data_IF_969214966637
#
_entry.id   IF_969214966637
#
_cell.length_a   1.000
_cell.length_b   1.000
_cell.length_c   1.000
_cell.angle_alpha   90.00
_cell.angle_beta   90.00
_cell.angle_gamma   90.00
#
_symmetry.space_group_name_H-M   'P 1'
#
loop_
_entity.id
_entity.type
_entity.pdbx_description
1 polymer ?
#
# COMPACT_ATOMS: atom_id res chain seq x y z
N UNK A 1 4.57 22.88 -19.98
CA UNK A 1 5.50 22.45 -18.20
C UNK A 1 4.16 21.75 -17.65
N UNK A 2 4.68 20.61 -17.24
CA UNK A 2 3.56 19.65 -16.15
C UNK A 2 3.86 19.91 -14.90
N UNK A 3 2.72 20.31 -14.43
CA UNK A 3 2.66 20.36 -12.85
C UNK A 3 2.84 19.27 -12.17
N UNK A 4 4.18 18.85 -11.58
CA UNK A 4 4.12 17.69 -10.76
C UNK A 4 3.78 18.56 -9.55
N UNK A 5 2.10 17.50 -9.47
CA UNK A 5 1.53 17.52 -8.24
C UNK A 5 2.51 16.75 -7.23
N UNK A 6 2.76 17.65 -6.33
CA UNK A 6 3.30 16.95 -5.11
C UNK A 6 2.24 16.05 -3.93
N UNK A 7 2.76 15.18 -4.00
CA UNK A 7 1.85 14.63 -3.22
C UNK A 7 1.28 14.15 -1.93
N UNK A 8 0.22 14.87 -2.32
CA UNK A 8 -0.60 15.52 -0.73
C UNK A 8 -0.19 14.15 0.59
N UNK A 9 -0.17 14.58 1.65
CA UNK A 9 -0.02 13.37 2.77
C UNK A 9 -1.40 12.93 3.18
N UNK A 10 -1.69 11.54 2.04
CA UNK A 10 -3.05 10.63 2.76
C UNK A 10 -1.90 9.67 4.17
N UNK A 11 -3.52 9.78 4.70
CA UNK A 11 -3.23 9.49 6.32
C UNK A 11 -4.87 8.28 6.20
N UNK A 12 -4.58 7.67 6.63
CA UNK A 12 -5.55 6.54 7.11
C UNK A 12 -5.38 6.55 8.62
N UNK A 13 -6.70 6.37 8.90
CA UNK A 13 -7.53 6.75 10.56
C UNK A 13 -8.21 6.08 10.77
N UNK A 14 -8.32 5.38 12.07
CA UNK A 14 -9.24 4.44 12.82
C UNK A 14 -9.79 5.32 14.44
N UNK A 15 -11.24 4.61 14.40
CA UNK A 15 -11.82 5.39 15.36
C UNK A 15 -12.63 4.09 16.13
N UNK A 16 -12.34 4.03 17.53
CA UNK A 16 -12.67 3.02 18.45
C UNK A 16 -13.85 3.58 19.32
N UNK A 17 -14.75 4.62 18.98
CA UNK A 17 -15.11 5.49 20.18
C UNK A 17 -14.82 6.86 20.95
N UNK A 18 -13.14 6.45 20.84
CA UNK A 18 -12.14 7.29 21.58
C UNK A 18 -11.57 8.26 20.69
N UNK A 19 -12.11 8.55 19.71
CA UNK A 19 -11.25 9.79 18.64
C UNK A 19 -10.52 8.77 17.61
N UNK A 20 -10.18 9.71 16.77
CA UNK A 20 -9.52 9.55 15.57
C UNK A 20 -7.93 9.30 15.60
N UNK A 21 -7.24 7.86 14.84
CA UNK A 21 -6.05 7.71 15.22
C UNK A 21 -5.66 7.28 14.07
N UNK A 22 -4.54 7.79 13.83
CA UNK A 22 -3.92 7.22 12.31
C UNK A 22 -3.15 5.93 12.85
N UNK A 23 -3.41 5.10 10.93
CA UNK A 23 -3.09 3.81 11.27
C UNK A 23 -1.63 3.68 10.92
N UNK A 24 -0.86 2.86 11.49
CA UNK A 24 0.72 2.55 11.03
C UNK A 24 0.73 1.75 9.91
N UNK A 25 1.64 2.16 9.36
CA UNK A 25 1.80 1.56 7.90
C UNK A 25 0.77 1.71 6.43
N UNK A 26 0.27 2.84 6.65
CA UNK A 26 -1.21 3.21 6.10
C UNK A 26 -0.72 3.10 4.74
N UNK A 27 0.88 3.77 4.14
CA UNK A 27 0.90 3.30 2.85
C UNK A 27 0.58 1.66 2.21
N UNK A 28 0.56 0.80 3.10
CA UNK A 28 0.13 -0.69 2.50
C UNK A 28 -1.62 -0.51 2.41
N UNK A 29 -2.26 0.14 3.28
CA UNK A 29 -3.92 0.37 2.86
C UNK A 29 -3.89 1.01 1.82
N UNK A 30 -3.38 2.47 1.70
CA UNK A 30 -3.31 3.04 0.64
C UNK A 30 -2.88 1.97 -1.22
N UNK A 31 -1.97 1.40 -0.86
CA UNK A 31 -1.79 0.73 -1.98
C UNK A 31 -2.48 -0.54 -2.16
N UNK A 32 -3.04 -1.40 -1.16
CA UNK A 32 -4.48 -2.18 -1.68
C UNK A 32 -5.64 -1.59 -1.76
N UNK A 33 -5.89 -0.81 -1.56
CA UNK A 33 -6.53 0.29 -1.72
C UNK A 33 -7.12 0.66 -2.96
N UNK A 34 -5.95 0.98 -3.70
CA UNK A 34 -5.76 1.52 -5.51
C UNK A 34 -6.56 -0.11 -6.30
N UNK A 35 -6.31 -1.13 -5.96
CA UNK A 35 -6.58 -2.29 -6.63
C UNK A 35 -7.75 -2.67 -6.41
N UNK A 36 -8.11 -2.42 -7.88
CA UNK A 36 -9.92 -2.65 -8.19
C UNK A 36 -10.74 -3.73 -8.15
N UNK A 37 -9.65 -5.15 -7.57
CA UNK A 37 -10.35 -6.27 -7.41
C UNK A 37 -10.14 -6.12 -5.54
N UNK A 38 -9.60 -5.63 -5.55
CA UNK A 38 -9.71 -5.43 -3.92
C UNK A 38 -10.71 -5.28 -3.15
N UNK A 39 -11.37 -5.92 -2.33
CA UNK A 39 -12.61 -4.81 -1.82
C UNK A 39 -12.50 -5.11 -0.29
N UNK A 40 -11.06 -5.33 0.28
CA UNK A 40 -11.11 -5.40 1.63
C UNK A 40 -9.69 -5.89 2.08
N UNK A 41 -9.13 -5.69 3.06
CA UNK A 41 -8.17 -6.12 3.55
C UNK A 41 -8.35 -6.30 5.47
N UNK A 42 -7.45 -7.37 6.00
CA UNK A 42 -7.91 -7.71 7.37
C UNK A 42 -6.42 -7.32 7.77
N UNK A 43 -6.47 -6.55 8.43
CA UNK A 43 -5.66 -6.27 9.86
C UNK A 43 -5.40 -7.28 10.76
N UNK A 44 -4.11 -7.29 11.05
CA UNK A 44 -3.43 -8.36 12.47
C UNK A 44 -2.59 -7.68 13.07
N UNK A 45 -2.99 -8.88 14.47
CA UNK A 45 -2.49 -8.05 16.00
C UNK A 45 -2.58 -6.46 16.00
N UNK A 46 -3.89 -5.60 16.19
CA UNK A 46 -4.63 -4.68 16.65
C UNK A 46 -4.89 -5.00 18.10
N UNK A 47 -4.48 -4.17 18.74
CA UNK A 47 -5.45 -3.95 20.16
C UNK A 47 -6.76 -4.25 20.42
N UNK A 48 -7.42 -4.25 19.49
CA UNK A 48 -8.96 -4.80 18.70
C UNK A 48 -8.72 -6.30 18.64
N UNK A 49 -7.70 -7.39 18.15
CA UNK A 49 -7.86 -8.80 17.39
C UNK A 49 -7.67 -8.49 16.17
N UNK A 50 -7.60 -9.17 15.32
CA UNK A 50 -8.49 -9.24 13.55
C UNK A 50 -9.56 -8.02 13.10
N UNK A 51 -9.03 -6.80 12.49
CA UNK A 51 -9.82 -5.82 11.90
C UNK A 51 -10.05 -6.20 10.35
N UNK A 52 -10.83 -5.84 9.91
CA UNK A 52 -11.41 -6.34 8.58
C UNK A 52 -11.80 -4.77 8.12
N UNK A 53 -11.06 -4.26 7.22
CA UNK A 53 -11.86 -3.02 6.01
C UNK A 53 -12.16 -2.96 5.24
N UNK A 54 -13.75 -2.68 4.81
CA UNK A 54 -14.13 -2.62 3.83
C UNK A 54 -14.08 -1.33 2.71
N UNK A 55 -13.28 -1.70 1.76
CA UNK A 55 -12.85 -0.74 0.65
C UNK A 55 -13.85 0.45 0.05
N UNK A 56 -14.86 -0.64 -0.25
CA UNK A 56 -16.25 0.16 -0.69
C UNK A 56 -16.93 1.07 0.22
N UNK A 57 -16.98 0.24 0.98
CA UNK A 57 -18.46 1.24 1.87
C UNK A 57 -17.59 2.27 2.98
N UNK A 58 -16.06 1.74 3.13
CA UNK A 58 -15.13 2.40 4.17
C UNK A 58 -16.12 2.62 5.09
N UNK A 59 -15.35 0.93 5.33
CA UNK A 59 -16.53 1.00 7.39
C UNK A 59 -15.16 -0.60 7.77
N UNK A 60 -15.66 -0.68 9.31
CA UNK A 60 -15.25 -2.02 9.53
C UNK A 60 -16.22 -3.01 10.03
N UNK A 61 -15.46 -3.90 9.72
CA UNK A 61 -16.40 -5.36 9.41
C UNK A 61 -16.79 -6.20 11.10
N UNK A 62 -17.73 -5.69 11.60
CA UNK A 62 -18.17 -6.60 12.94
C UNK A 62 -17.74 -5.85 14.10
N UNK A 63 -17.45 -5.08 13.95
CA UNK A 63 -16.56 -4.01 15.31
C UNK A 63 -17.54 -3.04 14.93
N UNK A 64 -17.74 -2.17 16.10
CA UNK A 64 -18.03 -1.16 16.50
C UNK A 64 -16.86 0.27 16.41
N UNK A 65 -16.26 -0.20 15.18
CA UNK A 65 -15.39 1.17 14.85
C UNK A 65 -15.49 1.65 13.41
N UNK A 66 -15.13 3.08 13.05
CA UNK A 66 -14.75 3.84 12.04
C UNK A 66 -13.48 3.76 11.49
N UNK A 67 -13.92 3.70 10.15
CA UNK A 67 -12.28 4.25 9.06
C UNK A 67 -12.38 5.60 8.20
N UNK A 68 -11.51 6.22 8.28
CA UNK A 68 -11.06 7.05 7.18
C UNK A 68 -10.01 6.78 6.36
N UNK A 69 -9.94 7.35 5.34
CA UNK A 69 -8.65 8.01 4.26
C UNK A 69 -9.12 9.40 4.14
N UNK A 70 -7.78 9.96 5.00
CA UNK A 70 -7.87 11.80 4.78
C UNK A 70 -6.73 11.74 3.65
N UNK A 71 -7.47 12.91 2.44
CA UNK A 71 -6.93 13.63 1.33
C UNK A 71 -6.97 14.73 1.50
N UNK A 72 -5.90 15.56 0.41
CA UNK A 72 -5.95 17.26 0.13
C UNK A 72 -6.63 17.28 -0.53
N UNK A 73 -7.69 16.95 -1.18
CA UNK A 73 -8.38 17.05 -1.94
C UNK A 73 -8.06 16.99 -3.84
N UNK A 74 -6.62 16.72 -3.23
CA UNK A 74 -5.84 16.14 -5.00
C UNK A 74 -5.49 15.02 -5.41
N UNK A 75 -6.63 14.24 -4.93
CA UNK A 75 -7.10 12.51 -5.71
C UNK A 75 -7.15 12.26 -6.20
N UNK A 76 -6.45 11.57 -7.49
CA UNK A 76 -7.10 11.52 -8.97
C UNK A 76 -7.71 9.58 -8.88
N UNK A 77 -9.03 9.73 -9.03
CA UNK A 77 -9.82 8.66 -9.50
C UNK A 77 -9.98 8.13 -10.33
N UNK A 78 -10.04 7.23 -10.62
CA UNK A 78 -9.69 5.77 -11.81
C UNK A 78 -11.08 4.83 -11.53
N UNK A 79 -11.55 5.12 -12.65
CA UNK A 79 -12.89 4.03 -12.62
C UNK A 79 -12.89 3.00 -13.74
N UNK A 80 -13.49 1.85 -13.04
CA UNK A 80 -12.72 0.20 -13.77
C UNK A 80 -14.39 -0.23 -13.97
N UNK A 81 -14.68 -0.64 -15.28
CA UNK A 81 -15.73 -1.69 -15.55
C UNK A 81 -14.79 -3.72 -14.95
N UNK A 82 -16.11 -4.41 -15.17
CA UNK A 82 -15.42 -5.50 -14.85
C UNK A 82 -15.40 -6.44 -16.09
N UNK A 83 -14.90 -6.70 -16.95
CA UNK A 83 -14.64 -7.39 -18.36
C UNK A 83 -14.13 -8.70 -18.30
N UNK A 84 -15.20 -9.57 -18.84
CA UNK A 84 -14.38 -11.23 -18.58
C UNK A 84 -13.53 -11.77 -17.58
N UNK A 85 -14.41 -11.37 -15.88
CA UNK A 85 -13.46 -11.19 -15.02
C UNK A 85 -12.13 -10.22 -14.40
N UNK A 86 -11.93 -9.37 -15.52
CA UNK A 86 -10.66 -8.41 -15.39
C UNK A 86 -11.05 -7.19 -15.23
N UNK A 87 -10.60 -5.94 -14.34
CA UNK A 87 -10.70 -4.80 -14.35
C UNK A 87 -10.18 -4.37 -15.20
N UNK A 88 -10.94 -3.52 -16.06
CA UNK A 88 -10.74 -2.36 -17.19
C UNK A 88 -10.93 -1.06 -16.47
N UNK A 89 -9.77 -0.27 -17.09
CA UNK A 89 -9.76 1.05 -16.50
C UNK A 89 -10.69 1.86 -17.64
N UNK A 90 -11.88 2.84 -17.19
CA UNK A 90 -12.22 3.88 -18.20
C UNK A 90 -11.32 4.71 -18.79
N UNK A 91 -11.22 5.49 -20.05
CA UNK A 91 -10.40 5.53 -20.62
C UNK A 91 -9.16 5.39 -21.34
N UNK A 92 -8.62 4.12 -21.17
CA UNK A 92 -7.63 3.39 -21.95
C UNK A 92 -7.86 3.02 -23.39
N UNK A 93 -7.43 3.23 -24.11
CA UNK A 93 -7.27 3.76 -25.51
C UNK A 93 -6.90 1.76 -25.94
N UNK A 94 -8.12 1.38 -27.10
CA UNK A 94 -8.23 0.23 -27.53
C UNK A 94 -6.79 0.09 -28.57
N UNK A 95 -7.09 -1.34 -28.58
CA UNK A 95 -5.48 -1.72 -29.16
C UNK A 95 -5.18 -1.12 -30.59
N UNK A 96 -5.98 -0.29 -30.96
CA UNK A 96 -5.81 0.44 -31.95
C UNK A 96 -5.33 1.98 -31.87
N UNK A 97 -5.13 2.44 -30.57
CA UNK A 97 -5.06 3.43 -30.24
C UNK A 97 -6.16 4.29 -30.09
N UNK A 98 -7.40 4.16 -30.52
CA UNK A 98 -8.51 4.71 -30.65
C UNK A 98 -9.02 5.28 -28.78
N UNK A 99 -8.80 6.54 -28.92
CA UNK A 99 -10.12 7.13 -27.52
C UNK A 99 -10.83 6.20 -26.84
N UNK A 100 -10.84 5.68 -26.05
CA UNK A 100 -12.31 5.12 -25.02
C UNK A 100 -13.08 6.66 -25.36
N UNK A 101 -14.68 6.07 -25.03
CA UNK A 101 -15.88 7.07 -25.52
C UNK A 101 -15.60 7.44 -24.15
N UNK A 102 -15.38 7.82 -22.68
CA UNK A 102 -15.59 8.01 -21.86
C UNK A 102 -13.99 8.25 -20.74
N UNK A 103 -13.72 9.28 -19.90
CA UNK A 103 -12.65 9.09 -19.49
C UNK A 103 -13.00 9.27 -18.23
N UNK A 104 -11.84 8.33 -16.95
CA UNK A 104 -12.14 8.04 -15.79
C UNK A 104 -12.71 9.58 -14.40
N UNK A 105 -11.69 10.76 -15.22
CA UNK A 105 -12.14 12.18 -14.91
C UNK A 105 -13.64 12.27 -15.38
N UNK A 106 -14.19 12.12 -16.28
CA UNK A 106 -15.19 12.86 -16.87
C UNK A 106 -16.62 11.51 -15.59
N UNK A 107 -16.38 10.97 -15.64
CA UNK A 107 -17.04 9.44 -14.34
C UNK A 107 -17.16 10.39 -13.16
N UNK A 108 -15.87 10.55 -12.64
CA UNK A 108 -15.51 11.27 -11.30
C UNK A 108 -16.19 12.69 -11.14
N UNK A 109 -16.25 13.39 -12.27
CA UNK A 109 -17.07 14.97 -12.30
C UNK A 109 -18.99 14.44 -11.97
N UNK A 110 -19.06 13.79 -12.62
CA UNK A 110 -20.88 13.30 -12.67
C UNK A 110 -21.04 12.23 -11.48
N UNK A 111 -20.00 11.90 -10.86
CA UNK A 111 -20.19 11.18 -9.74
C UNK A 111 -20.00 12.24 -8.47
N UNK A 112 -18.82 12.90 -8.08
CA UNK A 112 -18.95 14.21 -7.65
C UNK A 112 -20.01 15.36 -7.59
N UNK A 113 -20.60 15.34 -8.61
CA UNK A 113 -21.94 16.05 -8.44
C UNK A 113 -23.59 15.29 -8.32
N UNK A 114 -23.50 14.41 -8.57
CA UNK A 114 -24.53 13.44 -8.13
C UNK A 114 -24.15 11.96 -7.39
N UNK A 115 -23.97 11.60 -6.44
CA UNK A 115 -23.40 10.00 -6.02
C UNK A 115 -24.26 9.00 -6.52
N UNK A 116 -25.78 9.39 -6.38
CA UNK A 116 -26.92 8.75 -6.51
C UNK A 116 -27.41 8.81 -7.93
N UNK A 117 -27.01 9.31 -8.59
CA UNK A 117 -27.15 9.52 -10.09
C UNK A 117 -26.23 8.38 -11.13
N UNK A 118 -26.70 9.12 -12.45
CA UNK A 118 -25.89 7.89 -13.37
C UNK A 118 -25.63 8.79 -14.84
N UNK A 119 -24.66 7.56 -15.50
CA UNK A 119 -24.37 8.60 -17.07
C UNK A 119 -24.21 7.71 -17.98
N UNK A 120 -24.59 8.67 -19.35
CA UNK A 120 -25.08 7.63 -20.26
C UNK A 120 -23.59 7.77 -20.97
N UNK A 121 -23.56 6.93 -22.12
CA UNK A 121 -22.33 7.15 -23.00
C UNK A 121 -22.79 5.84 -23.77
N UNK A 122 -21.65 5.65 -25.04
CA UNK A 122 -21.66 5.25 -26.24
C UNK A 122 -20.70 4.75 -27.01
N UNK A 123 -21.10 3.20 -27.01
CA UNK A 123 -19.71 2.36 -27.83
C UNK A 123 -20.36 1.81 -28.98
N UNK A 124 -19.75 2.09 -30.12
CA UNK A 124 -20.20 1.82 -31.44
C UNK A 124 -22.04 1.91 -31.26
N UNK A 125 -22.45 0.89 -31.88
CA UNK A 125 -24.02 1.32 -31.65
C UNK A 125 -25.12 0.67 -30.62
N UNK A 126 -24.23 0.42 -29.26
CA UNK A 126 -24.59 0.07 -28.27
C UNK A 126 -24.80 1.59 -27.27
N UNK A 127 -25.82 2.23 -26.20
CA UNK A 127 -25.75 2.69 -25.21
C UNK A 127 -25.61 1.81 -24.25
N UNK A 128 -24.71 2.52 -22.97
CA UNK A 128 -24.53 2.03 -21.97
C UNK A 128 -24.67 3.49 -20.68
N UNK A 129 -25.30 2.45 -19.29
CA UNK A 129 -25.35 3.87 -18.66
C UNK A 129 -24.54 3.52 -17.09
N UNK A 130 -23.47 4.37 -16.40
CA UNK A 130 -23.19 3.88 -15.44
C UNK A 130 -23.95 4.51 -14.05
N UNK A 131 -24.60 3.50 -13.23
CA UNK A 131 -25.39 3.88 -11.92
C UNK A 131 -24.22 3.86 -10.88
N UNK A 132 -24.27 5.18 -10.08
CA UNK A 132 -23.32 5.53 -9.13
C UNK A 132 -23.49 5.04 -8.25
N UNK A 133 -24.64 4.75 -7.57
CA UNK A 133 -24.94 4.19 -6.50
C UNK A 133 -24.76 2.90 -6.01
N UNK A 134 -25.56 1.92 -7.03
CA UNK A 134 -25.43 0.70 -7.19
C UNK A 134 -23.74 -0.10 -7.74
N UNK A 135 -22.82 1.13 -8.20
CA UNK A 135 -21.81 0.90 -9.01
C UNK A 135 -21.86 -0.36 -9.77
N UNK A 136 -22.34 0.05 -10.58
CA UNK A 136 -22.65 -0.78 -12.09
C UNK A 136 -23.02 0.14 -13.23
N UNK A 137 -22.44 -0.82 -14.41
CA UNK A 137 -22.65 -0.31 -15.73
C UNK A 137 -23.81 -1.22 -16.60
N UNK A 138 -25.08 -0.41 -16.79
CA UNK A 138 -26.03 -1.37 -17.35
C UNK A 138 -25.69 -1.22 -19.34
N UNK A 139 -25.82 -2.27 -19.81
CA UNK A 139 -25.57 -1.98 -21.15
C UNK A 139 -27.41 -2.62 -22.09
N UNK A 140 -28.07 -3.01 -22.94
CA UNK A 140 -28.71 -3.74 -23.17
C UNK A 140 -28.74 -5.21 -23.20
N UNK A 141 -28.18 -5.03 -22.58
CA UNK A 141 -27.75 -6.99 -22.86
C UNK A 141 -27.17 -7.37 -21.67
N UNK A 142 -26.26 -6.76 -21.15
CA UNK A 142 -24.74 -7.16 -19.96
C UNK A 142 -25.05 -6.02 -18.93
N UNK A 143 -25.20 -6.39 -17.76
CA UNK A 143 -24.78 -5.70 -16.88
C UNK A 143 -23.32 -5.88 -15.76
N UNK A 144 -22.26 -4.75 -15.55
CA UNK A 144 -21.16 -5.02 -15.27
C UNK A 144 -21.29 -4.38 -13.61
N UNK A 145 -20.07 -4.97 -13.03
CA UNK A 145 -20.02 -3.93 -12.18
C UNK A 145 -18.43 -3.26 -11.52
N UNK A 146 -18.72 -2.20 -11.55
CA UNK A 146 -17.79 -1.09 -11.38
C UNK A 146 -17.38 -0.79 -10.26
N UNK A 147 -15.98 0.03 -10.16
CA UNK A 147 -15.25 0.25 -8.86
C UNK A 147 -14.65 1.19 -8.96
N UNK A 148 -14.99 2.58 -8.20
CA UNK A 148 -13.88 3.95 -8.15
C UNK A 148 -12.60 3.45 -7.17
N UNK A 149 -11.47 3.88 -7.43
CA UNK A 149 -10.29 3.46 -6.62
C UNK A 149 -9.11 4.85 -7.00
N UNK A 150 -8.56 5.54 -6.12
CA UNK A 150 -7.42 6.52 -6.02
C UNK A 150 -6.35 6.03 -6.96
N UNK A 151 -5.59 6.60 -7.91
CA UNK A 151 -4.07 6.87 -8.62
C UNK A 151 -3.70 6.35 -6.91
N UNK A 152 -2.65 5.02 -7.35
CA UNK A 152 -1.69 5.35 -6.14
C UNK A 152 -0.48 5.59 -6.89
N UNK A 153 0.13 7.31 -5.76
CA UNK A 153 0.83 7.96 -5.68
C UNK A 153 2.26 7.31 -4.31
N UNK A 154 3.10 6.70 -5.12
CA UNK A 154 4.25 6.11 -4.47
C UNK A 154 4.78 7.46 -3.85
N UNK A 155 4.60 7.88 -2.99
CA UNK A 155 5.96 8.54 -2.09
C UNK A 155 6.97 7.66 -2.60
N UNK A 156 8.02 8.03 -3.40
CA UNK A 156 9.28 8.13 -3.96
C UNK A 156 9.88 7.42 -2.78
N UNK A 157 9.95 6.03 -2.78
CA UNK A 157 10.38 4.82 -1.68
C UNK A 157 10.28 3.52 -2.47
N UNK A 158 11.01 3.03 -3.71
CA UNK A 158 11.06 1.94 -3.73
C UNK A 158 9.89 1.14 -3.88
N UNK A 159 10.00 0.05 -5.47
CA UNK A 159 8.71 -0.67 -6.04
C UNK A 159 8.28 -1.43 -5.24
N UNK A 160 7.42 -1.77 -4.69
CA UNK A 160 6.55 -3.14 -3.81
C UNK A 160 6.02 -4.12 -4.27
N UNK A 161 7.35 -5.40 -4.61
CA UNK A 161 6.62 -6.72 -5.29
C UNK A 161 5.14 -7.12 -3.68
N UNK A 162 4.34 -7.36 -4.59
CA UNK A 162 3.07 -8.08 -4.30
C UNK A 162 3.16 -9.22 -3.16
N UNK A 163 4.25 -9.68 -2.89
CA UNK A 163 4.94 -10.99 -1.65
C UNK A 163 4.94 -10.59 -0.86
N UNK A 164 5.00 -9.24 -0.22
CA UNK A 164 5.30 -9.63 1.73
C UNK A 164 4.11 -9.11 2.72
N UNK A 165 3.00 -10.16 1.74
CA UNK A 165 2.05 -10.04 2.65
C UNK A 165 1.97 -11.13 3.74
N UNK A 166 2.67 -11.40 4.45
CA UNK A 166 3.22 -12.42 5.40
C UNK A 166 3.71 -11.84 6.86
N UNK A 167 2.55 -11.48 8.07
CA UNK A 167 2.83 -11.05 9.08
C UNK A 167 3.07 -9.40 9.28
N UNK A 168 1.61 -9.07 9.27
CA UNK A 168 1.89 -7.47 10.04
C UNK A 168 1.32 -7.37 11.80
N UNK A 169 2.36 -7.08 12.28
CA UNK A 169 1.79 -7.03 13.64
C UNK A 169 1.79 -5.44 13.89
N UNK A 170 0.45 -4.85 14.30
CA UNK A 170 0.31 -3.42 14.75
C UNK A 170 0.87 -2.83 16.12
N UNK A 171 1.85 -3.97 16.51
CA UNK A 171 2.06 -3.61 18.03
C UNK A 171 3.54 -3.96 17.98
N UNK A 172 4.70 -4.21 16.83
CA UNK A 172 5.64 -5.12 17.19
C UNK A 172 6.79 -4.01 16.23
N UNK A 173 7.41 -3.86 16.95
CA UNK A 173 8.78 -3.32 15.75
C UNK A 173 9.36 -3.87 15.02
N UNK A 174 10.09 -3.81 14.16
CA UNK A 174 10.81 -4.95 13.39
C UNK A 174 12.34 -4.57 14.45
N UNK A 175 12.39 -5.62 15.19
CA UNK A 175 14.40 -5.47 16.07
C UNK A 175 15.07 -6.09 15.29
N UNK A 176 16.36 -5.79 14.68
CA UNK A 176 17.26 -6.62 13.78
C UNK A 176 18.59 -6.67 15.38
N UNK A 177 18.77 -7.68 15.64
CA UNK A 177 20.00 -8.32 16.58
C UNK A 177 20.92 -9.01 15.53
N UNK A 178 22.45 -8.97 16.14
CA UNK A 178 23.47 -9.89 15.91
C UNK A 178 23.74 -10.18 16.79
N UNK A 179 24.51 -11.74 16.83
CA UNK A 179 24.93 -12.60 17.59
C UNK A 179 26.42 -11.98 18.26
N UNK A 180 26.93 -11.75 19.44
CA UNK A 180 27.90 -11.58 19.98
C UNK A 180 28.36 -13.03 21.14
N UNK A 181 29.35 -12.37 21.90
CA UNK A 181 29.63 -13.63 22.68
C UNK A 181 29.30 -14.00 23.52
N UNK A 182 29.43 -15.67 23.23
CA UNK A 182 28.51 -16.59 24.62
C UNK A 182 27.03 -16.68 23.66
N UNK A 183 26.81 -16.32 22.43
CA UNK A 183 25.54 -15.87 22.14
C UNK A 183 23.95 -15.22 22.57
N UNK A 184 24.61 -14.31 22.86
CA UNK A 184 24.10 -12.92 23.40
C UNK A 184 23.31 -11.97 22.17
N UNK A 185 22.53 -12.03 22.28
CA UNK A 185 21.86 -11.21 21.28
C UNK A 185 21.84 -9.66 21.28
N UNK A 186 22.27 -8.86 20.43
CA UNK A 186 22.67 -7.31 20.31
C UNK A 186 21.52 -6.88 19.48
N UNK A 187 21.09 -5.46 19.89
CA UNK A 187 20.24 -4.52 18.76
C UNK A 187 21.06 -4.03 18.34
N UNK A 188 21.46 -3.75 16.80
CA UNK A 188 21.57 -2.54 16.20
C UNK A 188 21.39 -1.40 16.27
N UNK A 189 21.85 -0.59 16.81
CA UNK A 189 21.39 1.09 17.47
C UNK A 189 22.34 1.77 17.13
N UNK A 190 22.01 3.12 16.28
CA UNK A 190 23.33 3.80 16.40
C UNK A 190 23.44 4.51 18.03
N UNK A 191 24.74 4.73 18.35
CA UNK A 191 24.95 5.34 19.65
C UNK A 191 26.70 5.44 19.48
N UNK A 192 27.41 6.06 20.84
CA UNK A 192 28.41 6.05 21.07
C UNK A 192 29.53 5.48 20.27
N UNK A 193 29.02 3.65 20.67
CA UNK A 193 30.07 2.90 19.87
C UNK A 193 30.39 2.66 18.54
N UNK A 194 29.74 3.89 17.87
CA UNK A 194 30.13 4.33 16.04
C UNK A 194 29.75 3.11 14.79
N UNK A 195 28.39 2.86 15.36
CA UNK A 195 27.53 1.97 14.30
C UNK A 195 26.86 2.64 13.67
N UNK A 196 26.72 2.84 12.38
CA UNK A 196 26.39 3.78 11.41
C UNK A 196 24.46 3.92 10.89
N UNK A 197 24.31 2.56 11.70
CA UNK A 197 22.86 1.91 11.59
C UNK A 197 22.38 1.28 12.53
N UNK A 198 20.72 1.56 12.40
CA UNK A 198 19.93 1.42 13.54
C UNK A 198 19.04 0.03 13.14
N UNK A 199 18.12 -0.41 14.12
CA UNK A 199 16.93 -1.54 13.16
C UNK A 199 16.38 -1.22 12.15
N UNK A 200 15.79 0.20 12.40
CA UNK A 200 14.81 1.02 10.96
C UNK A 200 15.63 1.38 9.85
N UNK A 201 16.19 1.17 10.10
CA UNK A 201 17.73 1.90 8.75
C UNK A 201 17.60 0.12 7.78
N UNK A 202 18.26 -0.92 8.78
CA UNK A 202 18.00 -2.12 8.37
C UNK A 202 16.97 -2.72 8.03
N UNK A 203 16.08 -2.49 8.79
CA UNK A 203 14.60 -3.08 8.10
C UNK A 203 14.20 -2.34 6.93
N UNK A 204 14.38 -0.63 6.57
CA UNK A 204 14.15 0.02 5.39
C UNK A 204 15.21 -0.65 4.36
N UNK A 205 16.03 -1.16 4.46
CA UNK A 205 16.93 -1.66 3.66
C UNK A 205 16.69 -3.30 3.01
N UNK A 206 16.51 -4.03 4.20
CA UNK A 206 15.48 -5.19 4.15
C UNK A 206 14.48 -5.49 3.16
N UNK A 207 13.23 -4.23 3.45
CA UNK A 207 11.98 -4.17 2.95
C UNK A 207 12.32 -3.83 1.34
N UNK A 208 13.61 -3.09 0.88
CA UNK A 208 13.57 -3.12 -0.58
C UNK A 208 14.10 -3.80 -1.20
N UNK A 209 15.21 -4.71 -0.85
CA UNK A 209 15.34 -5.90 -1.37
C UNK A 209 15.72 -7.80 0.21
N UNK A 210 14.81 -8.18 0.15
CA UNK A 210 15.03 -8.99 0.70
C UNK A 210 15.88 -10.36 1.33
N UNK A 211 16.39 -10.63 -0.43
CA UNK A 211 17.23 -11.28 -0.44
C UNK A 211 18.41 -10.61 -1.14
N UNK A 212 18.57 -9.11 -0.63
CA UNK A 212 19.78 -8.88 -1.11
C UNK A 212 20.83 -8.19 0.35
N UNK A 213 21.45 -7.34 0.32
CA UNK A 213 22.34 -6.82 1.32
C UNK A 213 22.51 -5.29 1.26
N UNK A 214 23.29 -5.12 2.42
CA UNK A 214 23.14 -4.00 2.41
C UNK A 214 24.83 -3.27 3.31
N UNK A 215 25.65 -2.65 2.88
CA UNK A 215 27.05 -1.65 3.59
C UNK A 215 26.70 -1.44 4.83
N UNK A 216 27.55 -1.52 6.00
CA UNK A 216 27.40 -0.60 7.15
C UNK A 216 28.70 -0.40 7.93
N UNK A 217 28.85 0.60 8.77
CA UNK A 217 29.98 0.74 9.46
C UNK A 217 29.90 0.87 10.78
N UNK A 218 30.97 -0.08 12.10
CA UNK A 218 31.29 0.37 12.98
C UNK A 218 32.89 1.03 13.39
N UNK A 219 32.24 1.98 14.02
CA UNK A 219 33.85 2.59 13.63
C UNK A 219 34.53 3.15 12.41
N UNK A 220 35.87 2.94 12.09
CA UNK A 220 36.57 2.95 10.89
C UNK A 220 36.56 1.44 10.07
N UNK A 221 35.83 0.34 10.95
CA UNK A 221 35.58 -0.90 9.92
C UNK A 221 34.31 -0.84 9.43
N UNK A 222 34.56 -1.78 7.84
CA UNK A 222 33.44 -1.74 7.26
C UNK A 222 32.78 -3.03 7.08
N UNK A 223 31.67 -3.48 6.80
CA UNK A 223 30.20 -4.84 7.72
C UNK A 223 29.38 -4.97 6.25
N UNK A 224 29.38 -6.26 5.79
CA UNK A 224 27.80 -6.69 5.09
C UNK A 224 26.92 -6.98 6.32
N UNK A 225 26.05 -6.62 5.25
CA UNK A 225 24.80 -7.08 6.00
C UNK A 225 23.77 -8.24 4.82
N UNK A 226 23.93 -9.01 5.14
CA UNK A 226 23.25 -10.27 4.16
C UNK A 226 22.10 -10.88 4.38
N UNK A 227 20.68 -10.21 3.49
CA UNK A 227 19.47 -10.60 4.46
C UNK A 227 19.01 -12.00 3.85
N UNK A 228 19.37 -12.61 3.40
CA UNK A 228 19.20 -14.31 2.45
C UNK A 228 19.90 -14.84 3.13
N UNK A 229 20.95 -14.45 4.17
CA UNK A 229 21.73 -15.81 4.90
C UNK A 229 21.48 -15.12 6.60
N UNK A 230 20.77 -14.26 6.76
CA UNK A 230 20.67 -13.65 7.99
C UNK A 230 22.23 -13.42 8.20
N UNK A 231 22.87 -12.93 7.54
CA UNK A 231 24.37 -12.70 8.45
C UNK A 231 25.20 -11.58 8.02
N UNK A 232 26.12 -11.41 9.18
CA UNK A 232 26.97 -9.84 9.45
C UNK A 232 28.30 -10.15 8.74
N UNK A 233 29.04 -9.52 7.96
CA UNK A 233 30.18 -10.07 7.69
C UNK A 233 31.23 -8.95 7.52
N UNK A 234 32.25 -8.76 8.24
CA UNK A 234 33.45 -7.73 8.63
C UNK A 234 34.30 -7.91 7.27
N UNK A 235 34.36 -7.07 6.21
CA UNK A 235 34.48 -7.43 5.00
C UNK A 235 36.21 -7.09 5.23
N UNK A 236 36.88 -6.76 6.29
CA UNK A 236 38.28 -6.39 6.43
C UNK A 236 38.88 -7.79 6.72
N UNK A 237 38.19 -8.71 7.78
CA UNK A 237 38.93 -10.09 8.49
C UNK A 237 37.91 -10.86 8.14
N UNK A 238 37.23 -10.50 7.48
CA UNK A 238 35.76 -12.16 6.96
C UNK A 238 34.85 -12.88 8.18
N UNK A 239 35.22 -11.90 9.12
CA UNK A 239 34.58 -12.29 10.76
C UNK A 239 33.30 -12.33 9.89
N UNK A 240 32.28 -13.41 10.46
CA UNK A 240 31.23 -13.34 10.28
C UNK A 240 30.48 -13.60 11.65
N UNK A 241 28.83 -13.08 11.86
CA UNK A 241 28.35 -13.30 12.89
C UNK A 241 26.75 -13.40 12.58
N UNK A 242 25.94 -14.47 13.21
CA UNK A 242 24.42 -14.46 12.83
C UNK A 242 24.02 -13.10 13.39
N UNK A 243 22.77 -13.14 12.38
CA UNK A 243 21.84 -12.05 12.19
C UNK A 243 20.57 -12.88 12.47
N UNK A 244 19.00 -12.10 13.18
CA UNK A 244 17.78 -12.43 13.48
C UNK A 244 17.17 -10.96 13.50
N UNK A 245 15.69 -11.30 12.75
CA UNK A 245 14.73 -9.75 12.44
C UNK A 245 13.94 -10.78 13.48
N UNK A 246 13.19 -9.52 14.21
CA UNK A 246 11.84 -10.13 15.40
C UNK A 246 11.17 -9.30 15.70
N UNK A 247 10.13 -9.32 15.78
CA UNK A 247 8.49 -8.81 16.05
C UNK A 247 9.25 -8.35 17.19
N UNK A 248 9.43 -6.74 18.18
CA UNK A 248 9.24 -6.91 19.51
C UNK A 248 7.88 -5.59 19.90
#
# INVERSE_FOLDING_TARGET
>A
MANMGTGGNLVWQLNDGKGWKDIDNDHILEAQYTLPNNKSIKLYNTKYGGVSIDFNRMRVYEKNMRVRRLDDGNTVWNWYCSLSRKWVKYGVKDSKGNPAPVQSYEIERMYQSNPTGSMTFQIGSNFYEIHFKEMQQVGQRKERKVTRRPTYYQKHQGAFSLLAVQNLSLNQRPQWQYEGDKGKWHEYKRGPGGCSVSSDDIERSYMQTPSGDMDFTVGTNMYKLDFQAMMQINLHNQGQRNVRRKMV
#
